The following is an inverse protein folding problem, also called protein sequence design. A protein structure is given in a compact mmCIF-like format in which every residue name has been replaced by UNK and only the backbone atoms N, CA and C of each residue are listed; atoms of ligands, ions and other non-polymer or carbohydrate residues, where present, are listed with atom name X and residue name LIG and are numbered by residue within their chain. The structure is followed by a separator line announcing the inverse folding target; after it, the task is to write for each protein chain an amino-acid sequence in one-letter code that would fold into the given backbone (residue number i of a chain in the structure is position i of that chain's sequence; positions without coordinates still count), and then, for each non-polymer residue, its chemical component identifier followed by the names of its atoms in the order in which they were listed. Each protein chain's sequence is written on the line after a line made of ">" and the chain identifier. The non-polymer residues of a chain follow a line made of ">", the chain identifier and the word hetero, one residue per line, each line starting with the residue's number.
data_IF_346379445464
#
_entry.id   IF_346379445464
#
_cell.length_a   1.000
_cell.length_b   1.000
_cell.length_c   1.000
_cell.angle_alpha   90.00
_cell.angle_beta   90.00
_cell.angle_gamma   90.00
#
_symmetry.space_group_name_H-M   'P 1'
#
loop_
_entity.id
_entity.type
_entity.pdbx_description
1 polymer ?
#
# COMPACT_ATOMS: atom_id res chain seq x y z
N UNK A 1 25.20 -25.90 -15.57
CA UNK A 1 23.58 -25.35 -15.33
C UNK A 1 24.31 -24.10 -14.72
N UNK A 2 23.32 -22.95 -15.18
CA UNK A 2 23.75 -21.36 -14.21
C UNK A 2 22.99 -21.60 -13.10
N UNK A 3 23.12 -21.33 -12.11
CA UNK A 3 22.59 -21.51 -10.89
C UNK A 3 21.78 -19.50 -10.57
N UNK A 4 20.75 -19.42 -10.66
CA UNK A 4 20.22 -17.91 -10.87
C UNK A 4 19.89 -18.23 -9.09
N UNK A 5 20.47 -16.77 -8.22
CA UNK A 5 20.12 -16.61 -6.68
C UNK A 5 19.42 -15.20 -7.27
N UNK A 6 17.78 -15.44 -6.92
CA UNK A 6 17.07 -14.50 -6.41
C UNK A 6 17.60 -13.76 -5.04
N UNK A 7 17.84 -12.54 -5.08
CA UNK A 7 18.06 -11.80 -4.24
C UNK A 7 16.77 -10.55 -3.77
N UNK A 8 16.38 -10.23 -3.01
CA UNK A 8 15.55 -9.24 -2.50
C UNK A 8 17.04 -7.57 -2.48
N UNK A 9 16.51 -7.25 -3.22
CA UNK A 9 17.46 -5.94 -3.22
C UNK A 9 16.69 -4.53 -2.68
N UNK A 10 15.68 -4.62 -1.96
CA UNK A 10 15.14 -3.61 -1.78
C UNK A 10 15.93 -2.98 -0.90
N UNK A 11 15.99 -1.41 -0.38
CA UNK A 11 16.14 -0.72 0.23
C UNK A 11 15.39 -0.79 1.56
N UNK A 12 15.33 -0.63 2.81
CA UNK A 12 14.95 -0.72 4.29
C UNK A 12 13.56 0.63 4.29
N UNK A 13 13.82 1.45 3.20
CA UNK A 13 12.76 1.94 2.78
C UNK A 13 12.86 2.37 1.52
N UNK A 14 11.83 2.05 0.98
CA UNK A 14 11.15 2.12 -0.55
C UNK A 14 10.92 3.56 -0.31
N UNK A 15 11.61 4.83 -1.51
CA UNK A 15 10.67 6.18 -1.89
C UNK A 15 9.49 5.89 -2.22
N UNK A 16 8.59 6.47 -1.44
CA UNK A 16 7.30 6.41 -2.36
C UNK A 16 6.78 8.00 -2.94
N UNK A 17 6.11 8.28 -4.19
CA UNK A 17 6.13 9.83 -4.10
C UNK A 17 4.17 9.54 -4.24
N UNK A 18 4.06 11.32 -3.79
CA UNK A 18 2.79 11.60 -4.10
C UNK A 18 1.55 10.98 -4.80
N UNK A 19 2.71 11.10 -6.50
CA UNK A 19 1.65 10.80 -7.70
C UNK A 19 1.90 8.93 -7.48
N UNK A 20 2.66 8.56 -7.01
CA UNK A 20 2.13 6.86 -6.63
C UNK A 20 1.55 6.56 -5.46
N UNK A 21 1.50 7.03 -4.48
CA UNK A 21 -0.11 7.03 -3.82
C UNK A 21 -1.48 7.27 -4.23
N UNK A 22 -1.18 7.95 -4.82
CA UNK A 22 -2.35 8.28 -5.62
C UNK A 22 -2.77 7.09 -6.72
N UNK A 23 -2.12 6.32 -7.37
CA UNK A 23 -2.34 5.46 -8.36
C UNK A 23 -2.57 4.52 -7.48
N UNK A 24 -2.14 3.91 -6.01
CA UNK A 24 -2.42 2.90 -4.96
C UNK A 24 -3.71 3.11 -4.49
N UNK A 25 -4.28 4.41 -4.03
CA UNK A 25 -5.56 4.72 -3.77
C UNK A 25 -6.39 4.52 -4.53
N UNK A 26 -6.08 4.69 -5.94
CA UNK A 26 -7.30 4.36 -7.22
C UNK A 26 -7.76 3.37 -7.47
N UNK A 27 -6.28 1.99 -7.67
CA UNK A 27 -6.53 0.66 -8.41
C UNK A 27 -6.62 -0.04 -7.08
N UNK A 28 -6.29 0.37 -5.73
CA UNK A 28 -6.66 -0.91 -4.15
C UNK A 28 -7.45 -0.08 -3.67
N UNK A 29 -8.60 1.17 -3.50
CA UNK A 29 -9.21 1.50 -2.55
C UNK A 29 -10.34 0.85 -2.59
N UNK A 30 -10.98 0.63 -3.16
CA UNK A 30 -11.80 -0.99 -3.10
C UNK A 30 -11.30 -2.24 -2.81
N UNK A 31 -10.56 -2.41 -2.62
CA UNK A 31 -9.98 -3.94 -2.16
C UNK A 31 -9.67 -3.59 -0.55
N UNK A 32 -9.17 -2.47 -0.45
CA UNK A 32 -8.45 -1.95 0.72
C UNK A 32 -9.96 -1.73 2.13
N UNK A 33 -10.93 -0.89 1.35
CA UNK A 33 -12.18 -0.52 2.16
C UNK A 33 -13.01 -1.48 2.13
N UNK A 34 -12.98 -3.32 1.55
CA UNK A 34 -13.29 -5.00 1.53
C UNK A 34 -12.42 -5.18 2.60
N UNK A 35 -10.98 -5.28 2.94
CA UNK A 35 -10.37 -5.84 3.67
C UNK A 35 -10.28 -5.12 5.35
N UNK A 36 -10.40 -3.99 5.36
CA UNK A 36 -10.10 -3.22 6.72
C UNK A 36 -11.60 -2.56 7.15
N UNK A 37 -12.76 -2.34 6.17
CA UNK A 37 -13.68 -1.61 6.72
C UNK A 37 -13.76 -0.63 5.94
N UNK A 38 -14.96 0.20 5.17
CA UNK A 38 -14.55 1.43 4.44
C UNK A 38 -14.05 2.75 6.44
N UNK A 39 -13.62 3.44 5.82
CA UNK A 39 -13.11 4.30 7.16
C UNK A 39 -15.03 5.55 6.88
N UNK A 40 -15.49 4.97 7.97
CA UNK A 40 -16.66 6.01 8.15
C UNK A 40 -16.14 7.50 8.79
N UNK A 41 -16.49 8.30 7.89
CA UNK A 41 -15.86 9.54 7.96
C UNK A 41 -15.96 10.16 9.79
N UNK A 42 -16.84 9.80 10.12
CA UNK A 42 -17.48 9.97 11.83
C UNK A 42 -16.23 9.23 12.72
N UNK A 43 -15.28 8.20 12.13
CA UNK A 43 -14.60 7.97 13.48
C UNK A 43 -13.49 8.62 13.71
N UNK A 44 -13.44 10.09 13.49
CA UNK A 44 -12.75 11.49 14.66
C UNK A 44 -13.38 11.33 16.00
N UNK A 45 -14.49 11.11 15.95
CA UNK A 45 -15.68 11.95 17.48
C UNK A 45 -15.51 10.63 18.50
N UNK A 46 -14.77 9.38 18.80
CA UNK A 46 -14.37 9.22 19.65
C UNK A 46 -13.17 9.13 20.38
N UNK A 47 -13.26 9.64 21.78
CA UNK A 47 -12.55 10.56 22.81
C UNK A 47 -11.35 9.49 22.95
#
# INVERSE_FOLDING_TARGET
>A
MSTWTVTDDWPEKVPITEAEIEIFERYFGDVLDELFGSIDPIDRSKP
#
